data_IF_191925076225
#
_entry.id   IF_191925076225
#
_cell.length_a   1.000
_cell.length_b   1.000
_cell.length_c   1.000
_cell.angle_alpha   90.00
_cell.angle_beta   90.00
_cell.angle_gamma   90.00
#
_symmetry.space_group_name_H-M   'P 1'
#
loop_
_entity.id
_entity.type
_entity.pdbx_description
1 polymer ?
#
# COMPACT_ATOMS: atom_id res chain seq x y z
N UNK A 1 32.01 42.22 -19.41
CA UNK A 1 30.93 40.77 -19.90
C UNK A 1 29.97 40.34 -19.12
N UNK A 2 28.78 40.59 -20.08
CA UNK A 2 27.63 40.21 -19.49
C UNK A 2 26.32 40.12 -20.28
N UNK A 3 25.60 38.95 -19.70
CA UNK A 3 24.67 38.27 -20.57
C UNK A 3 24.03 39.15 -21.34
N UNK A 4 23.10 39.10 -22.48
CA UNK A 4 22.44 39.63 -22.76
C UNK A 4 21.22 39.22 -22.37
N UNK A 5 20.20 40.47 -21.80
CA UNK A 5 18.66 40.71 -22.10
C UNK A 5 17.90 39.56 -22.95
N UNK A 6 18.36 39.32 -23.91
CA UNK A 6 18.34 38.89 -25.27
C UNK A 6 17.63 37.22 -25.30
N UNK A 7 19.06 36.80 -24.58
CA UNK A 7 19.40 35.70 -24.35
C UNK A 7 18.95 34.96 -23.10
N UNK A 8 18.28 36.08 -22.12
CA UNK A 8 17.67 35.27 -21.23
C UNK A 8 16.10 35.04 -21.93
N UNK A 9 15.58 35.78 -22.44
CA UNK A 9 14.42 35.77 -23.16
C UNK A 9 14.42 34.52 -24.03
N UNK A 10 14.74 34.31 -24.57
CA UNK A 10 14.73 33.12 -25.80
C UNK A 10 14.56 31.99 -25.05
N UNK A 11 15.88 31.91 -23.84
CA UNK A 11 15.64 30.42 -22.86
C UNK A 11 14.96 30.55 -22.06
N UNK A 12 14.05 31.33 -21.38
CA UNK A 12 12.86 31.44 -20.66
C UNK A 12 11.47 31.02 -21.59
N UNK A 13 11.60 31.54 -23.01
CA UNK A 13 10.47 30.99 -23.84
C UNK A 13 10.66 29.12 -24.17
N UNK A 14 12.21 29.06 -24.52
CA UNK A 14 12.21 27.27 -24.89
C UNK A 14 11.62 27.05 -23.43
N UNK A 15 12.31 26.88 -22.36
CA UNK A 15 11.97 26.56 -20.96
C UNK A 15 10.59 26.41 -20.68
N UNK A 16 9.57 27.63 -21.03
CA UNK A 16 7.88 27.68 -21.14
C UNK A 16 7.58 26.31 -22.10
N UNK A 17 8.06 26.21 -23.36
CA UNK A 17 7.27 24.95 -24.45
C UNK A 17 7.40 24.03 -24.07
N UNK A 18 8.86 23.93 -23.24
CA UNK A 18 9.39 22.07 -22.40
C UNK A 18 8.45 22.02 -21.94
N UNK A 19 8.12 22.55 -20.70
CA UNK A 19 7.47 22.68 -19.40
C UNK A 19 6.02 22.27 -19.59
N UNK A 20 5.42 23.31 -20.28
CA UNK A 20 4.08 22.78 -20.81
C UNK A 20 3.76 20.90 -21.72
N UNK A 21 5.01 20.49 -22.67
CA UNK A 21 4.86 19.38 -22.96
C UNK A 21 5.13 18.25 -21.75
N UNK A 22 5.86 18.63 -20.90
CA UNK A 22 6.55 17.68 -19.72
C UNK A 22 5.57 17.60 -18.21
N UNK A 23 4.51 18.34 -17.94
CA UNK A 23 3.67 18.27 -16.53
C UNK A 23 2.90 17.14 -16.89
N UNK A 24 1.37 16.89 -18.18
CA UNK A 24 0.65 16.23 -18.27
C UNK A 24 0.63 14.92 -18.00
N UNK A 25 1.52 14.19 -18.23
CA UNK A 25 2.25 12.82 -17.45
C UNK A 25 2.36 12.51 -16.06
N UNK A 26 2.58 13.45 -15.56
CA UNK A 26 3.50 13.23 -13.96
C UNK A 26 2.65 12.65 -13.24
N UNK A 27 0.61 13.35 -13.41
CA UNK A 27 -0.35 12.79 -12.17
C UNK A 27 -0.21 11.33 -12.00
N UNK A 28 -0.50 10.81 -13.41
CA UNK A 28 -0.74 9.38 -13.44
C UNK A 28 0.47 8.37 -13.65
N UNK A 29 1.80 8.77 -13.11
CA UNK A 29 2.88 8.78 -13.32
C UNK A 29 3.22 8.16 -11.85
N UNK A 30 2.99 9.41 -10.44
CA UNK A 30 2.63 9.09 -9.36
C UNK A 30 1.34 7.95 -9.10
N UNK A 31 0.55 7.92 -9.35
CA UNK A 31 -0.28 7.22 -8.83
C UNK A 31 -0.44 5.99 -9.25
N UNK A 32 0.47 5.32 -9.57
CA UNK A 32 1.14 4.36 -10.09
C UNK A 32 2.17 3.89 -9.42
N UNK A 33 3.16 5.03 -9.16
CA UNK A 33 4.50 4.29 -8.11
C UNK A 33 3.69 4.63 -6.76
N UNK A 34 2.93 5.53 -5.94
CA UNK A 34 2.07 5.51 -4.98
C UNK A 34 1.51 3.72 -4.94
N UNK A 35 0.88 3.19 -6.07
CA UNK A 35 -0.04 2.21 -5.82
C UNK A 35 1.25 0.88 -5.37
N UNK A 36 2.22 1.18 -6.54
CA UNK A 36 3.22 -0.39 -6.20
C UNK A 36 3.97 0.11 -4.86
N UNK A 37 4.21 1.26 -4.30
CA UNK A 37 4.80 1.11 -3.27
C UNK A 37 3.73 0.12 -2.10
N UNK A 38 2.27 0.94 -2.03
CA UNK A 38 1.36 0.08 -1.30
C UNK A 38 1.36 -1.60 -1.48
N UNK A 39 1.58 -1.86 -2.73
CA UNK A 39 1.91 -3.52 -2.97
C UNK A 39 3.01 -3.75 -1.78
N UNK A 40 3.96 -2.89 -1.70
CA UNK A 40 5.47 -3.29 -1.32
C UNK A 40 4.87 -3.53 0.19
N UNK A 41 4.28 -2.61 0.94
CA UNK A 41 4.02 -2.25 2.27
C UNK A 41 2.90 -3.34 2.55
N UNK A 42 1.63 -3.61 1.60
CA UNK A 42 0.86 -4.93 1.80
C UNK A 42 1.34 -6.13 2.41
N UNK A 43 2.81 -6.34 1.26
CA UNK A 43 3.90 -7.79 1.26
C UNK A 43 4.41 -7.70 2.90
N UNK A 44 5.05 -6.51 3.12
CA UNK A 44 5.76 -6.27 4.34
C UNK A 44 4.92 -6.37 5.79
N UNK A 45 3.40 -5.93 5.79
CA UNK A 45 2.71 -6.39 6.83
C UNK A 45 2.22 -7.51 6.99
N UNK A 46 2.07 -8.40 5.39
CA UNK A 46 1.41 -9.97 5.49
C UNK A 46 2.67 -10.60 6.09
N UNK A 47 4.13 -10.13 5.73
CA UNK A 47 5.28 -11.14 6.34
C UNK A 47 5.28 -10.60 7.93
N UNK A 48 4.59 -9.70 8.62
CA UNK A 48 5.00 -9.49 9.95
C UNK A 48 3.68 -9.91 10.80
N UNK A 49 2.51 -9.83 10.04
CA UNK A 49 1.58 -10.69 10.41
C UNK A 49 2.01 -12.42 10.81
N UNK A 50 2.28 -13.12 9.73
CA UNK A 50 3.50 -14.43 9.37
C UNK A 50 4.55 -14.28 10.70
N UNK A 51 4.95 -13.42 11.11
CA UNK A 51 6.10 -13.37 12.10
C UNK A 51 5.07 -13.19 13.15
N UNK A 52 4.40 -12.44 13.46
CA UNK A 52 3.69 -12.73 14.97
C UNK A 52 2.67 -13.92 15.14
N UNK A 53 1.88 -14.24 14.53
CA UNK A 53 1.47 -15.61 14.18
C UNK A 53 2.44 -17.19 14.52
N UNK A 54 3.73 -17.00 13.93
CA UNK A 54 4.63 -18.27 14.34
C UNK A 54 5.32 -18.05 15.90
N UNK A 55 5.19 -16.46 16.73
CA UNK A 55 5.68 -16.16 17.45
C UNK A 55 4.55 -16.30 19.25
N UNK A 56 3.44 -15.89 18.35
CA UNK A 56 2.12 -15.66 19.67
C UNK A 56 0.98 -16.52 19.02
N UNK A 57 1.06 -17.45 18.21
CA UNK A 57 0.01 -18.89 17.97
C UNK A 57 -1.32 -17.55 17.19
N UNK A 58 -1.24 -16.04 17.43
CA UNK A 58 -3.08 -15.72 16.33
C UNK A 58 -2.09 -14.59 15.81
N UNK A 59 -3.08 -13.77 14.95
CA UNK A 59 -2.81 -12.83 13.99
C UNK A 59 -3.21 -11.99 14.49
N UNK A 60 -3.01 -10.07 14.18
CA UNK A 60 -3.64 -9.55 15.13
C UNK A 60 -4.25 -8.54 13.85
N UNK A 61 -5.37 -8.20 14.79
CA UNK A 61 -5.92 -6.94 13.81
C UNK A 61 -5.34 -5.69 13.97
N UNK A 62 -5.10 -4.66 13.22
CA UNK A 62 -4.62 -3.44 13.14
C UNK A 62 -6.11 -2.16 12.49
N UNK A 63 -6.29 -1.72 13.17
CA UNK A 63 -7.50 -0.64 12.33
C UNK A 63 -6.64 0.52 11.78
N UNK A 64 -5.59 0.74 11.95
CA UNK A 64 -5.24 1.79 11.04
C UNK A 64 -3.21 1.97 11.17
N UNK A 65 -2.44 2.32 10.24
CA UNK A 65 -1.08 2.31 10.13
C UNK A 65 -0.52 2.69 11.69
N UNK A 66 -0.88 3.69 12.69
CA UNK A 66 -0.58 3.63 14.05
C UNK A 66 -0.37 2.34 14.56
N UNK A 67 -1.41 1.53 14.40
CA UNK A 67 -1.33 -0.02 15.26
C UNK A 67 -0.33 -0.75 14.34
N UNK A 68 -0.54 -0.98 12.88
CA UNK A 68 0.30 -1.53 12.50
C UNK A 68 2.47 -1.39 13.04
N UNK A 69 2.24 -0.05 12.74
CA UNK A 69 3.55 0.52 13.22
C UNK A 69 4.36 0.17 14.35
N UNK A 70 2.87 0.70 15.85
CA UNK A 70 2.89 -0.49 17.28
C UNK A 70 3.08 -1.62 17.50
N UNK A 71 2.41 -2.08 16.63
CA UNK A 71 2.03 -3.52 17.01
C UNK A 71 2.60 -4.76 16.02
N UNK A 72 2.65 -4.37 15.13
CA UNK A 72 3.55 -5.30 14.19
C UNK A 72 5.26 -5.15 13.92
N UNK A 73 5.61 -3.87 14.17
CA UNK A 73 6.81 -3.07 13.93
C UNK A 73 7.15 -2.86 12.75
N UNK A 74 6.30 -3.12 11.95
CA UNK A 74 6.13 -2.24 10.52
C UNK A 74 5.93 -0.99 9.77
N UNK A 75 7.38 -0.26 9.88
CA UNK A 75 7.23 1.26 9.10
C UNK A 75 6.24 1.39 8.32
N UNK A 76 5.99 2.00 8.11
CA UNK A 76 4.75 2.58 6.66
C UNK A 76 4.64 4.23 6.77
N UNK A 77 5.61 5.02 6.37
CA UNK A 77 6.27 6.11 6.33
C UNK A 77 5.88 6.97 4.92
N UNK A 78 5.29 7.81 4.80
CA UNK A 78 5.16 8.92 3.83
C UNK A 78 4.09 8.33 2.65
N UNK A 79 3.73 6.98 3.06
CA UNK A 79 2.63 6.28 2.13
C UNK A 79 0.90 7.19 1.94
N UNK A 80 0.49 7.71 0.95
CA UNK A 80 -0.85 8.25 0.99
C UNK A 80 -1.98 7.30 1.12
N UNK A 81 -1.86 5.47 1.46
CA UNK A 81 -2.63 4.72 1.89
C UNK A 81 -2.67 4.81 3.62
N UNK A 82 -4.13 4.79 3.43
CA UNK A 82 -4.23 4.00 5.18
C UNK A 82 -4.52 2.62 5.03
N UNK A 83 -4.02 1.43 6.32
CA UNK A 83 -3.99 0.00 5.72
C UNK A 83 -4.59 -0.45 7.19
N UNK A 84 -5.32 -1.02 7.20
CA UNK A 84 -6.39 -2.02 8.20
C UNK A 84 -6.07 -3.43 7.40
N UNK A 85 -5.74 -4.00 8.85
CA UNK A 85 -6.13 -5.33 8.83
C UNK A 85 -6.55 -5.79 9.38
N UNK A 86 -8.02 -6.79 8.83
CA UNK A 86 -9.01 -7.58 9.07
C UNK A 86 -9.01 -8.99 9.33
N UNK A 87 -9.55 -9.62 10.34
CA UNK A 87 -9.04 -11.02 11.22
C UNK A 87 -10.59 -11.26 9.91
N UNK A 88 -10.41 -12.66 9.30
CA UNK A 88 -11.41 -13.53 8.44
C UNK A 88 -11.72 -14.50 9.51
N UNK A 89 -11.28 -15.17 9.99
CA UNK A 89 -11.52 -16.06 11.13
C UNK A 89 -10.09 -16.20 12.59
N UNK A 90 -10.47 -14.88 13.37
CA UNK A 90 -9.80 -15.55 14.19
C UNK A 90 -9.65 -16.68 15.27
N UNK A 91 -9.36 -17.40 14.99
CA UNK A 91 -8.98 -18.56 16.30
C UNK A 91 -8.04 -17.93 17.60
N UNK A 92 -8.27 -17.19 18.66
CA UNK A 92 -7.78 -17.04 19.39
C UNK A 92 -7.38 -18.39 19.75
N UNK A 93 -5.96 -18.81 20.05
CA UNK A 93 -5.56 -19.77 20.65
C UNK A 93 -5.00 -18.97 22.13
N UNK A 94 -6.30 -19.15 23.13
CA UNK A 94 -5.78 -19.67 24.25
C UNK A 94 -6.42 -21.05 24.30
N UNK A 95 -5.40 -21.84 25.51
CA UNK A 95 -5.87 -23.24 25.85
C UNK A 95 -7.69 -23.11 26.10
N UNK A 96 -8.08 -22.60 25.63
CA UNK A 96 -9.77 -22.94 26.08
C UNK A 96 -10.75 -22.65 25.06
N UNK A 97 -10.58 -22.59 23.98
CA UNK A 97 -12.01 -22.26 22.55
C UNK A 97 -11.09 -22.70 21.47
N UNK A 98 -12.07 -24.25 21.46
CA UNK A 98 -12.33 -24.57 20.23
C UNK A 98 -12.85 -24.23 19.32
N UNK A 99 -11.98 -24.13 18.58
CA UNK A 99 -12.38 -23.59 16.94
C UNK A 99 -13.12 -24.84 16.10
N UNK A 100 -14.23 -24.78 15.09
CA UNK A 100 -14.47 -25.91 14.98
C UNK A 100 -13.29 -26.39 13.79
N UNK A 101 -13.01 -27.60 14.32
CA UNK A 101 -11.99 -28.22 13.55
C UNK A 101 -12.13 -27.79 12.04
N UNK A 102 -10.94 -27.42 11.38
CA UNK A 102 -10.60 -27.46 10.35
C UNK A 102 -10.48 -25.27 9.65
N UNK A 103 -11.28 -24.60 10.41
CA UNK A 103 -10.86 -23.18 10.15
C UNK A 103 -9.44 -22.65 10.27
N UNK A 104 -9.26 -22.68 8.94
CA UNK A 104 -7.63 -21.79 9.41
C UNK A 104 -8.35 -20.08 9.80
N UNK A 105 -6.76 -19.88 10.70
CA UNK A 105 -6.77 -18.29 10.44
C UNK A 105 -6.34 -17.68 9.96
N UNK A 106 -6.84 -16.78 9.50
CA UNK A 106 -6.37 -16.08 8.13
C UNK A 106 -7.14 -14.30 8.62
N UNK A 107 -6.55 -13.07 7.67
CA UNK A 107 -6.60 -11.95 7.56
C UNK A 107 -6.44 -11.40 6.55
N UNK A 108 -7.23 -10.39 5.83
CA UNK A 108 -6.98 -9.20 5.06
C UNK A 108 -6.62 -8.18 5.00
N UNK A 109 -5.77 -7.59 4.48
CA UNK A 109 -5.03 -6.28 4.56
C UNK A 109 -5.80 -5.78 3.63
N UNK A 110 -6.02 -4.26 3.90
CA UNK A 110 -7.16 -3.42 3.00
C UNK A 110 -6.19 -2.20 2.84
N UNK A 111 -5.52 -1.44 1.73
CA UNK A 111 -4.97 -0.15 1.71
C UNK A 111 -6.00 0.44 1.00
N UNK A 112 -6.34 1.45 1.53
CA UNK A 112 -7.30 2.71 0.79
C UNK A 112 -6.80 3.75 0.93
N UNK A 113 -6.68 4.25 -0.96
CA UNK A 113 -6.61 5.82 -1.03
C UNK A 113 -7.70 6.91 -1.15
N UNK A 114 -7.60 7.38 -0.45
CA UNK A 114 -9.00 8.53 -0.24
C UNK A 114 -10.36 7.68 0.04
N UNK A 115 -11.39 7.95 -0.81
CA UNK A 115 -12.32 7.29 -0.60
C UNK A 115 -12.60 5.91 -1.13
N UNK A 116 -13.10 4.94 -0.59
CA UNK A 116 -13.76 3.16 -0.40
C UNK A 116 -13.44 2.48 -1.91
N UNK A 117 -12.96 3.27 -2.88
CA UNK A 117 -13.44 3.05 -3.97
C UNK A 117 -11.68 2.46 -4.39
N UNK A 118 -10.61 3.38 -3.93
CA UNK A 118 -9.44 2.94 -4.67
C UNK A 118 -8.69 1.85 -3.31
N UNK A 119 -9.29 0.73 -3.35
CA UNK A 119 -8.73 0.07 -2.62
C UNK A 119 -7.50 -1.05 -3.10
N UNK A 120 -7.08 -1.84 -2.25
CA UNK A 120 -6.06 -3.13 -3.20
C UNK A 120 -6.40 -3.92 -2.04
N UNK A 121 -6.60 -5.25 -1.83
CA UNK A 121 -6.24 -6.01 -0.68
C UNK A 121 -5.36 -6.87 -1.34
N UNK A 122 -5.19 -7.59 -0.04
CA UNK A 122 -4.30 -8.40 -0.03
C UNK A 122 -4.53 -9.62 1.31
N UNK A 123 -5.04 -10.88 0.60
CA UNK A 123 -4.94 -12.16 2.06
C UNK A 123 -3.88 -12.49 2.66
N UNK A 124 -4.08 -13.73 3.42
CA UNK A 124 -2.84 -13.98 3.88
C UNK A 124 -1.99 -15.33 3.32
N UNK A 125 -2.83 -15.45 2.42
CA UNK A 125 -2.13 -16.22 0.80
C UNK A 125 -1.12 -15.52 -0.03
N UNK A 126 -1.42 -14.36 0.04
CA UNK A 126 -0.72 -13.48 -1.21
C UNK A 126 -1.50 -13.40 -1.97
N UNK A 127 -2.71 -13.63 -1.85
CA UNK A 127 -3.84 -13.35 -3.30
C UNK A 127 -3.86 -11.64 -2.96
N UNK A 128 -3.96 -11.12 -4.28
CA UNK A 128 -4.87 -9.65 -4.20
C UNK A 128 -5.75 -9.64 -4.83
N UNK A 129 -6.82 -8.94 -4.00
CA UNK A 129 -8.24 -8.67 -4.87
C UNK A 129 -8.30 -6.95 -4.81
N UNK A 130 -9.35 -6.72 -5.89
CA UNK A 130 -9.69 -5.69 -5.99
C UNK A 130 -10.97 -5.13 -5.62
N UNK A 131 -11.50 -4.31 -5.15
CA UNK A 131 -13.01 -4.00 -5.08
C UNK A 131 -12.99 -2.95 -6.36
N UNK A 132 -13.90 -3.70 -7.71
CA UNK A 132 -13.66 -2.43 -8.70
C UNK A 132 -12.58 -2.94 -10.19
N UNK A 133 -13.39 -2.93 -11.32
CA UNK A 133 -12.53 -3.74 -12.77
C UNK A 133 -10.94 -3.09 -13.23
N UNK A 134 -10.42 -2.68 -12.34
CA UNK A 134 -8.88 -2.48 -12.26
C UNK A 134 -7.79 -3.03 -11.53
N UNK A 135 -7.50 -3.99 -12.06
CA UNK A 135 -6.27 -4.67 -11.64
C UNK A 135 -4.59 -3.65 -11.55
N UNK A 136 -4.69 -2.73 -10.78
CA UNK A 136 -3.74 -2.17 -10.92
C UNK A 136 -2.23 -2.17 -10.79
N UNK A 137 -1.65 -3.54 -10.22
CA UNK A 137 -0.70 -4.24 -10.62
C UNK A 137 -1.01 -5.76 -10.55
N UNK A 138 -0.47 -6.53 -12.07
CA UNK A 138 0.49 -7.73 -12.01
C UNK A 138 1.83 -7.73 -11.95
N UNK A 139 2.23 -8.46 -11.31
CA UNK A 139 3.77 -7.87 -10.97
C UNK A 139 4.16 -8.85 -12.43
N UNK A 140 5.22 -8.19 -13.53
CA UNK A 140 5.29 -8.89 -14.49
C UNK A 140 6.16 -10.31 -14.25
N UNK A 141 5.98 -11.19 -15.01
CA UNK A 141 6.39 -12.75 -14.60
C UNK A 141 7.86 -12.40 -14.96
#
# INVERSE_FOLDING_TARGET
RGFTMVELLITIIILAVLAAIAIPGFSRTRLKNDASQAVTYLRAIRLAEKMHFAKNGVYLACANNAFIQADLETEIAGSPYTFVVTLVANVPVPATATAPAGTKPGFTITATRGAANNTITLDQDGVFATKGNQVIYQPAA
#
